data_IF_400564159112
#
_entry.id   IF_400564159112
#
_cell.length_a   1.000
_cell.length_b   1.000
_cell.length_c   1.000
_cell.angle_alpha   90.00
_cell.angle_beta   90.00
_cell.angle_gamma   90.00
#
_symmetry.space_group_name_H-M   'P 1'
#
loop_
_entity.id
_entity.type
_entity.pdbx_description
1 polymer ?
#
# COMPACT_ATOMS: atom_id res chain seq x y z
N UNK A 1 10.96 14.57 -4.95
CA UNK A 1 10.50 13.30 -4.49
C UNK A 1 9.39 12.54 -3.72
N UNK A 2 8.82 11.39 -4.30
CA UNK A 2 7.58 10.99 -3.81
C UNK A 2 7.99 10.36 -2.29
N UNK A 3 7.12 10.71 -1.47
CA UNK A 3 7.07 10.45 -0.06
C UNK A 3 5.60 9.60 0.11
N UNK A 4 5.57 8.27 0.84
CA UNK A 4 4.66 7.66 1.34
C UNK A 4 4.51 8.00 2.31
N UNK A 5 3.14 8.14 2.56
CA UNK A 5 2.70 8.82 4.56
C UNK A 5 1.63 7.83 4.54
N UNK A 6 1.15 7.66 5.80
CA UNK A 6 0.16 7.21 6.31
C UNK A 6 -1.13 7.52 5.23
N UNK A 7 -1.11 8.97 4.74
CA UNK A 7 -2.57 9.72 4.28
C UNK A 7 -2.84 9.70 2.50
N UNK A 8 -0.92 8.60 2.35
CA UNK A 8 -0.96 8.41 1.03
C UNK A 8 -2.61 7.77 0.50
N UNK A 9 -2.66 7.85 -0.51
CA UNK A 9 -4.25 6.70 -1.08
C UNK A 9 -3.08 5.60 -1.80
N UNK A 10 -3.80 4.47 -1.03
CA UNK A 10 -3.62 3.47 -1.54
C UNK A 10 -3.44 2.95 -2.97
N UNK A 11 -4.60 3.45 -4.06
CA UNK A 11 -4.89 2.82 -5.46
C UNK A 11 -3.84 4.03 -5.79
N UNK A 12 -4.05 5.35 -5.75
CA UNK A 12 -2.83 5.77 -6.37
C UNK A 12 -1.55 5.58 -6.15
N UNK A 13 -0.97 5.33 -5.10
CA UNK A 13 0.36 5.05 -5.50
C UNK A 13 0.33 3.54 -5.97
N UNK A 14 -0.47 2.66 -5.82
CA UNK A 14 -0.73 1.57 -6.47
C UNK A 14 -0.22 1.52 -8.28
N UNK A 15 -1.48 2.93 -8.34
CA UNK A 15 -1.39 3.19 -9.93
C UNK A 15 -0.08 3.86 -10.39
N UNK A 16 0.80 4.54 -9.67
CA UNK A 16 2.15 5.11 -10.04
C UNK A 16 3.34 4.01 -9.78
N UNK A 17 3.08 3.55 -8.87
CA UNK A 17 4.19 2.19 -8.84
C UNK A 17 3.71 0.65 -8.41
N UNK A 18 2.97 0.22 -9.64
CA UNK A 18 2.68 -1.28 -9.26
C UNK A 18 3.35 -2.15 -8.38
N UNK A 19 4.87 -2.23 -8.47
CA UNK A 19 5.90 -2.56 -7.53
C UNK A 19 5.63 -2.99 -6.29
N UNK A 20 4.82 -1.46 -5.60
CA UNK A 20 4.54 -1.37 -4.22
C UNK A 20 3.57 -2.69 -3.75
N UNK A 21 2.57 -2.89 -4.67
CA UNK A 21 1.58 -4.61 -4.68
C UNK A 21 2.49 -5.07 -3.97
N UNK A 22 4.07 -5.93 -4.55
CA UNK A 22 4.41 -6.76 -4.01
C UNK A 22 4.65 -6.68 -2.46
N UNK A 23 5.14 -5.73 -2.37
CA UNK A 23 5.29 -4.83 -0.60
C UNK A 23 3.87 -5.32 0.19
N UNK A 24 3.14 -4.69 -0.67
CA UNK A 24 1.92 -4.50 0.29
C UNK A 24 1.28 -6.52 0.47
N UNK A 25 1.25 -6.75 -0.31
CA UNK A 25 1.22 -8.48 -0.28
C UNK A 25 1.91 -9.13 0.40
N UNK A 26 2.96 -8.94 0.38
CA UNK A 26 4.12 -9.43 1.72
C UNK A 26 3.94 -8.92 3.00
N UNK A 27 3.34 -8.13 3.20
CA UNK A 27 3.39 -7.16 4.47
C UNK A 27 1.65 -7.94 4.89
N UNK A 28 0.92 -8.84 4.37
CA UNK A 28 -0.03 -9.76 4.90
C UNK A 28 -1.35 -9.20 3.99
N UNK A 29 -1.09 -8.32 2.93
CA UNK A 29 -2.12 -7.78 1.90
C UNK A 29 -2.66 -7.81 1.04
N UNK A 30 -3.05 -9.80 0.96
CA UNK A 30 -3.11 -10.61 0.03
C UNK A 30 -4.32 -10.45 -1.04
N UNK A 31 -5.38 -9.85 -0.28
CA UNK A 31 -6.52 -9.34 -1.27
C UNK A 31 -6.42 -8.57 -2.32
N UNK A 32 -5.22 -7.89 -1.81
CA UNK A 32 -4.80 -6.52 -3.11
C UNK A 32 -4.14 -7.74 -4.28
N UNK A 33 -3.82 -9.15 -4.50
CA UNK A 33 -3.52 -9.69 -5.51
C UNK A 33 -4.73 -9.96 -6.62
N UNK A 34 -6.27 -10.22 -5.79
CA UNK A 34 -7.29 -9.65 -6.69
C UNK A 34 -7.34 -8.48 -7.61
N UNK A 35 -7.48 -8.11 -8.96
CA UNK A 35 -7.46 -6.71 -9.23
C UNK A 35 -8.69 -6.23 -8.96
N UNK A 36 -9.66 -6.66 -8.46
CA UNK A 36 -11.18 -6.42 -8.50
C UNK A 36 -11.38 -5.89 -7.28
N UNK A 37 -10.70 -6.76 -5.96
CA UNK A 37 -10.62 -6.08 -4.60
C UNK A 37 -9.32 -4.82 -4.55
N UNK A 38 -8.67 -5.28 -5.15
CA UNK A 38 -7.53 -4.23 -4.84
C UNK A 38 -8.18 -2.76 -5.43
N UNK A 39 -8.70 -2.59 -6.65
CA UNK A 39 -9.32 -1.48 -7.61
C UNK A 39 -10.58 -1.18 -6.80
N UNK A 40 -11.35 -1.81 -5.80
CA UNK A 40 -12.47 -1.07 -5.12
C UNK A 40 -12.12 -0.74 -3.68
N UNK A 41 -11.23 -1.64 -2.85
CA UNK A 41 -10.61 -1.39 -1.45
C UNK A 41 -9.54 -0.29 -1.60
N UNK A 42 -8.53 -0.26 -2.46
CA UNK A 42 -7.99 0.79 -2.26
C UNK A 42 -8.39 1.95 -2.87
N UNK A 43 -9.11 2.28 -3.30
CA UNK A 43 -9.93 3.95 -3.78
C UNK A 43 -10.38 4.48 -2.23
N UNK A 44 -10.80 3.46 -1.27
CA UNK A 44 -11.88 4.35 -0.18
C UNK A 44 -10.79 4.87 0.71
N UNK A 45 -9.13 4.05 0.80
CA UNK A 45 -8.72 4.05 2.08
C UNK A 45 -7.42 4.62 1.67
N UNK A 46 -6.64 4.71 3.05
CA UNK A 46 -5.06 5.19 2.60
C UNK A 46 -4.69 4.06 3.23
N UNK A 47 -2.59 4.29 3.10
CA UNK A 47 -2.26 3.44 4.26
C UNK A 47 -2.61 3.38 5.45
N UNK A 48 -2.45 4.26 6.49
CA UNK A 48 -2.96 4.37 7.52
C UNK A 48 -3.96 3.73 7.87
N UNK A 49 -5.24 3.44 6.96
CA UNK A 49 -6.69 3.00 6.97
C UNK A 49 -6.20 1.58 6.32
N UNK A 50 -5.26 1.01 6.22
CA UNK A 50 -5.09 -0.11 5.85
C UNK A 50 -4.63 -0.81 6.31
N UNK A 51 -3.44 -0.59 7.35
CA UNK A 51 -3.01 -1.02 8.97
C UNK A 51 -4.30 -1.01 9.84
N UNK A 52 -5.24 -0.44 9.99
CA UNK A 52 -6.29 -0.50 10.77
C UNK A 52 -7.00 -1.91 10.49
N UNK A 53 -7.53 -2.18 8.92
CA UNK A 53 -8.09 -3.04 8.59
C UNK A 53 -7.06 -4.32 8.71
N UNK A 54 -6.03 -4.51 8.27
CA UNK A 54 -5.42 -5.38 8.50
C UNK A 54 -3.87 -5.32 9.50
N UNK A 55 -3.70 -5.63 10.72
CA UNK A 55 -2.98 -5.05 11.51
C UNK A 55 -1.30 -5.08 10.94
N UNK A 56 -0.74 -4.36 10.74
CA UNK A 56 0.51 -4.67 10.01
C UNK A 56 1.20 -3.39 10.92
N UNK A 57 2.41 -3.48 10.73
CA UNK A 57 3.49 -2.37 11.48
C UNK A 57 3.54 -1.07 10.49
N UNK A 58 2.52 -0.13 10.75
CA UNK A 58 2.41 1.19 9.68
C UNK A 58 3.99 1.99 9.39
N UNK A 59 4.93 1.55 10.40
CA UNK A 59 6.06 2.19 9.72
C UNK A 59 7.14 1.59 9.48
N UNK A 60 7.31 0.30 9.45
CA UNK A 60 7.79 -0.91 9.12
C UNK A 60 7.07 -0.58 7.35
N UNK A 61 5.81 -0.73 7.21
CA UNK A 61 5.18 -0.74 6.07
C UNK A 61 5.58 0.49 5.15
N UNK A 62 5.41 1.54 5.76
CA UNK A 62 6.15 2.89 5.19
C UNK A 62 7.12 3.44 4.35
N UNK A 63 8.34 2.68 5.58
CA UNK A 63 9.40 2.51 5.44
C UNK A 63 9.81 1.32 3.83
N UNK A 64 9.61 0.29 4.02
CA UNK A 64 9.53 -0.52 2.81
C UNK A 64 9.19 -0.06 1.45
N UNK A 65 7.80 0.70 1.63
CA UNK A 65 7.10 1.63 0.06
C UNK A 65 8.41 2.44 -0.06
N UNK A 66 8.53 3.52 0.65
CA UNK A 66 9.41 4.50 0.52
C UNK A 66 10.87 3.84 -0.27
N UNK A 67 11.21 2.79 0.22
CA UNK A 67 12.82 2.10 -0.07
C UNK A 67 12.10 1.59 -1.48
N UNK A 68 11.04 0.87 -1.95
CA UNK A 68 10.40 0.25 -3.38
C UNK A 68 10.22 1.61 -4.70
N UNK A 69 10.39 2.48 -3.84
CA UNK A 69 9.95 4.09 -5.03
C UNK A 69 11.42 4.75 -5.23
N UNK A 70 12.03 4.35 -4.35
CA UNK A 70 13.61 5.03 -4.35
C UNK A 70 14.63 4.41 -4.91
N UNK A 71 14.74 2.85 -5.17
CA UNK A 71 15.53 2.56 -5.27
C UNK A 71 15.27 2.56 -7.08
#
# INVERSE_FOLDING_TARGET
>A
MTTVTATTNVYQLIKQHPQTIDVLVSKGFTQLKSPILRNTLTRAINIGQATKINPTNIEQLLKDLNDSITA
#
